data_IF_373974589217
#
_entry.id   IF_373974589217
#
_cell.length_a   1.000
_cell.length_b   1.000
_cell.length_c   1.000
_cell.angle_alpha   90.00
_cell.angle_beta   90.00
_cell.angle_gamma   90.00
#
_symmetry.space_group_name_H-M   'P 1'
#
loop_
_entity.id
_entity.type
_entity.pdbx_description
1 polymer ?
2 non-polymer ?
3 non-polymer ?
4 non-polymer ?
5 water ?
#
# COMPACT_ATOMS: atom_id res chain seq x y z
N UNK A 23 24.41 4.18 -10.78
CA UNK A 23 25.62 5.00 -10.65
C UNK A 23 26.68 4.34 -9.74
N UNK A 24 27.14 5.09 -8.72
CA UNK A 24 28.30 4.71 -7.92
C UNK A 24 28.09 3.65 -6.86
N UNK A 25 27.47 2.54 -7.23
CA UNK A 25 27.15 1.43 -6.34
C UNK A 25 28.00 0.22 -6.74
N UNK A 26 27.97 -0.82 -5.91
CA UNK A 26 28.61 -2.04 -6.35
C UNK A 26 27.81 -2.67 -7.49
N UNK A 27 28.44 -3.65 -8.16
CA UNK A 27 27.73 -4.38 -9.19
C UNK A 27 26.57 -5.17 -8.61
N UNK A 28 26.74 -5.73 -7.42
CA UNK A 28 25.62 -6.43 -6.78
C UNK A 28 24.47 -5.48 -6.49
N UNK A 29 24.80 -4.27 -6.03
CA UNK A 29 23.76 -3.29 -5.71
C UNK A 29 23.03 -2.82 -6.95
N UNK A 30 23.76 -2.55 -8.04
CA UNK A 30 23.12 -2.12 -9.28
C UNK A 30 22.22 -3.21 -9.86
N UNK A 31 22.64 -4.47 -9.78
CA UNK A 31 21.80 -5.51 -10.32
C UNK A 31 20.58 -5.74 -9.44
N UNK A 32 20.73 -5.48 -8.13
CA UNK A 32 19.62 -5.61 -7.20
C UNK A 32 18.54 -4.56 -7.51
N UNK A 33 18.94 -3.32 -7.77
CA UNK A 33 18.00 -2.29 -8.17
C UNK A 33 17.36 -2.64 -9.52
N UNK A 34 18.17 -3.14 -10.47
CA UNK A 34 17.63 -3.49 -11.78
C UNK A 34 16.58 -4.58 -11.66
N UNK A 35 16.79 -5.57 -10.79
CA UNK A 35 15.78 -6.60 -10.61
C UNK A 35 14.51 -6.03 -9.98
N UNK A 36 14.65 -5.20 -8.95
CA UNK A 36 13.46 -4.61 -8.33
C UNK A 36 12.69 -3.75 -9.32
N UNK A 37 13.39 -2.89 -10.09
CA UNK A 37 12.75 -2.05 -11.10
C UNK A 37 12.09 -2.91 -12.17
N UNK A 38 12.74 -4.01 -12.54
CA UNK A 38 12.15 -4.91 -13.53
C UNK A 38 10.85 -5.52 -13.01
N UNK A 39 10.84 -5.96 -11.75
CA UNK A 39 9.63 -6.54 -11.18
C UNK A 39 8.53 -5.50 -11.05
N UNK A 40 8.88 -4.28 -10.67
CA UNK A 40 7.88 -3.21 -10.56
C UNK A 40 7.26 -2.91 -11.91
N UNK A 41 8.09 -2.83 -12.94
CA UNK A 41 7.62 -2.53 -14.30
C UNK A 41 6.68 -3.62 -14.81
N UNK A 42 6.95 -4.89 -14.46
CA UNK A 42 6.16 -5.98 -15.00
C UNK A 42 4.83 -6.18 -14.28
N UNK A 43 4.69 -5.69 -13.05
CA UNK A 43 3.58 -6.12 -12.22
C UNK A 43 2.73 -4.97 -11.70
N UNK A 44 3.12 -3.75 -12.01
CA UNK A 44 2.40 -2.56 -11.52
C UNK A 44 1.70 -1.87 -12.69
N UNK A 45 0.39 -2.05 -12.76
CA UNK A 45 -0.50 -1.44 -13.75
C UNK A 45 -0.74 0.00 -13.33
N UNK A 46 0.22 0.86 -13.67
CA UNK A 46 0.18 2.25 -13.21
C UNK A 46 -1.05 2.99 -13.74
N UNK A 47 -1.55 2.62 -14.92
CA UNK A 47 -2.76 3.23 -15.45
C UNK A 47 -4.03 2.46 -15.05
N UNK A 48 -3.90 1.33 -14.33
CA UNK A 48 -5.05 0.56 -13.88
C UNK A 48 -5.92 0.08 -15.05
N UNK A 49 -5.31 -0.05 -16.23
CA UNK A 49 -6.05 -0.42 -17.43
C UNK A 49 -6.72 -1.79 -17.32
N UNK A 50 -6.16 -2.69 -16.52
CA UNK A 50 -6.70 -4.03 -16.42
C UNK A 50 -7.56 -4.22 -15.18
N UNK A 51 -7.83 -3.15 -14.44
CA UNK A 51 -8.79 -3.19 -13.34
C UNK A 51 -10.17 -2.99 -13.94
N UNK A 52 -10.96 -4.06 -14.02
CA UNK A 52 -12.32 -4.02 -14.58
C UNK A 52 -13.21 -4.95 -13.76
N UNK A 53 -14.50 -4.94 -14.08
CA UNK A 53 -15.49 -5.82 -13.45
C UNK A 53 -15.62 -5.57 -11.96
N UNK A 54 -15.42 -4.34 -11.52
CA UNK A 54 -15.51 -4.01 -10.11
C UNK A 54 -16.92 -3.56 -9.76
N UNK A 55 -17.26 -3.68 -8.48
CA UNK A 55 -18.55 -3.22 -8.02
C UNK A 55 -18.54 -1.70 -7.86
N UNK A 56 -19.73 -1.10 -7.93
CA UNK A 56 -19.91 0.32 -7.69
C UNK A 56 -21.05 0.51 -6.70
N UNK A 57 -21.05 1.62 -5.97
CA UNK A 57 -22.14 1.86 -5.01
C UNK A 57 -23.49 1.94 -5.71
N UNK A 58 -24.50 1.35 -5.06
CA UNK A 58 -25.77 1.11 -5.71
C UNK A 58 -26.54 2.37 -6.03
N UNK A 59 -27.53 2.20 -6.92
CA UNK A 59 -28.37 3.31 -7.37
C UNK A 59 -29.64 3.38 -6.53
N UNK A 77 -22.96 -2.48 22.39
CA UNK A 77 -23.34 -2.87 21.04
C UNK A 77 -23.25 -1.68 20.07
N UNK A 78 -23.45 -0.47 20.59
CA UNK A 78 -23.34 0.75 19.79
C UNK A 78 -22.09 1.55 20.07
N UNK A 79 -21.38 1.26 21.18
CA UNK A 79 -20.02 1.77 21.32
C UNK A 79 -19.08 1.13 20.32
N UNK A 80 -19.36 -0.11 19.92
CA UNK A 80 -18.66 -0.74 18.81
C UNK A 80 -19.02 -0.11 17.48
N UNK A 81 -20.20 0.53 17.39
CA UNK A 81 -20.62 1.06 16.11
C UNK A 81 -19.95 2.41 15.81
N UNK A 82 -19.85 3.29 16.82
CA UNK A 82 -19.12 4.54 16.60
C UNK A 82 -17.63 4.30 16.39
N UNK A 83 -17.11 3.16 16.85
CA UNK A 83 -15.76 2.76 16.48
C UNK A 83 -15.67 2.49 14.99
N UNK A 84 -16.77 2.05 14.38
CA UNK A 84 -16.78 1.80 12.94
C UNK A 84 -16.68 3.09 12.16
N UNK A 85 -17.29 4.17 12.67
CA UNK A 85 -17.08 5.49 12.07
C UNK A 85 -15.60 5.85 12.08
N UNK A 86 -14.93 5.62 13.20
CA UNK A 86 -13.49 5.88 13.27
C UNK A 86 -12.72 4.94 12.33
N UNK A 87 -13.09 3.66 12.30
CA UNK A 87 -12.40 2.67 11.49
C UNK A 87 -12.55 2.92 9.99
N UNK A 88 -13.38 3.87 9.58
CA UNK A 88 -13.59 4.14 8.17
C UNK A 88 -12.94 5.45 7.70
N UNK A 89 -12.21 6.15 8.59
CA UNK A 89 -11.82 7.53 8.30
C UNK A 89 -10.88 7.63 7.11
N UNK A 90 -9.96 6.66 6.95
CA UNK A 90 -8.97 6.73 5.88
C UNK A 90 -9.56 6.51 4.50
N UNK A 91 -10.85 6.16 4.39
CA UNK A 91 -11.47 5.83 3.11
C UNK A 91 -12.62 6.76 2.74
N UNK A 92 -12.67 7.98 3.29
CA UNK A 92 -13.77 8.92 2.98
C UNK A 92 -13.43 9.66 1.70
N UNK A 93 -13.77 9.05 0.57
CA UNK A 93 -13.43 9.59 -0.74
C UNK A 93 -14.69 9.65 -1.61
N UNK A 94 -14.70 10.62 -2.51
CA UNK A 94 -15.58 10.59 -3.67
C UNK A 94 -14.86 9.89 -4.81
N UNK A 95 -15.63 9.48 -5.80
CA UNK A 95 -15.12 8.61 -6.84
C UNK A 95 -15.50 9.14 -8.22
N UNK A 96 -14.57 9.08 -9.15
CA UNK A 96 -14.79 9.55 -10.51
C UNK A 96 -14.34 8.48 -11.51
N UNK A 97 -15.17 8.26 -12.54
CA UNK A 97 -14.85 7.36 -13.65
C UNK A 97 -14.88 8.11 -14.96
N UNK A 98 -13.75 8.14 -15.64
CA UNK A 98 -13.68 8.67 -17.00
C UNK A 98 -13.83 7.49 -17.95
N UNK A 99 -14.87 7.52 -18.78
CA UNK A 99 -15.10 6.43 -19.70
C UNK A 99 -14.21 6.52 -20.93
N UNK A 100 -14.01 5.36 -21.56
CA UNK A 100 -13.23 5.30 -22.80
C UNK A 100 -13.81 6.23 -23.87
N UNK A 101 -15.12 6.44 -23.86
CA UNK A 101 -15.81 7.32 -24.81
C UNK A 101 -15.67 8.79 -24.48
N UNK A 102 -15.12 9.15 -23.32
CA UNK A 102 -15.06 10.53 -22.90
C UNK A 102 -16.14 10.95 -21.91
N UNK A 103 -17.05 10.05 -21.57
CA UNK A 103 -18.02 10.32 -20.52
C UNK A 103 -17.35 10.29 -19.14
N UNK A 104 -18.00 10.94 -18.18
CA UNK A 104 -17.52 11.01 -16.80
C UNK A 104 -18.65 10.68 -15.83
N UNK A 105 -18.39 9.77 -14.90
CA UNK A 105 -19.30 9.49 -13.77
C UNK A 105 -18.64 9.95 -12.49
N UNK A 106 -19.36 10.73 -11.69
CA UNK A 106 -18.95 11.09 -10.34
C UNK A 106 -19.90 10.57 -9.29
N UNK A 107 -19.32 10.09 -8.19
CA UNK A 107 -20.07 9.61 -7.04
C UNK A 107 -19.68 10.46 -5.84
N UNK A 108 -20.67 11.13 -5.24
CA UNK A 108 -20.51 11.77 -3.94
C UNK A 108 -21.12 10.88 -2.87
N UNK A 109 -20.36 10.46 -1.88
CA UNK A 109 -20.88 9.51 -0.88
C UNK A 109 -21.96 10.12 0.00
N UNK A 110 -22.74 9.30 0.68
CA UNK A 110 -23.75 9.84 1.61
C UNK A 110 -23.09 10.44 2.84
N UNK A 111 -23.82 11.34 3.48
CA UNK A 111 -23.42 11.79 4.80
C UNK A 111 -23.70 10.69 5.82
N UNK A 112 -22.88 10.65 6.87
CA UNK A 112 -23.13 9.71 7.96
C UNK A 112 -24.42 10.09 8.67
N UNK A 113 -25.45 9.27 8.48
CA UNK A 113 -26.75 9.45 9.11
C UNK A 113 -27.05 8.35 10.12
N UNK A 114 -26.02 7.65 10.60
CA UNK A 114 -26.17 6.64 11.63
C UNK A 114 -26.52 5.24 11.15
N UNK A 115 -26.67 5.03 9.84
CA UNK A 115 -27.03 3.74 9.30
C UNK A 115 -25.93 3.09 8.49
N UNK A 116 -26.32 2.02 7.80
CA UNK A 116 -25.38 1.22 7.02
C UNK A 116 -24.79 1.95 5.82
N UNK A 117 -25.22 3.19 5.54
CA UNK A 117 -24.78 3.89 4.34
C UNK A 117 -23.30 4.26 4.34
N UNK A 118 -22.63 4.18 5.50
CA UNK A 118 -21.19 4.38 5.53
C UNK A 118 -20.42 3.24 4.87
N UNK A 119 -21.07 2.11 4.60
CA UNK A 119 -20.46 0.94 3.98
C UNK A 119 -20.60 0.90 2.47
N UNK A 120 -21.15 1.95 1.85
CA UNK A 120 -21.56 1.83 0.45
C UNK A 120 -20.37 1.65 -0.49
N UNK A 121 -19.21 2.20 -0.14
CA UNK A 121 -18.01 2.10 -0.99
C UNK A 121 -17.13 0.88 -0.68
N UNK A 122 -17.40 0.15 0.41
CA UNK A 122 -16.56 -0.99 0.78
C UNK A 122 -16.48 -2.07 -0.30
N UNK A 123 -17.58 -2.50 -0.95
CA UNK A 123 -17.41 -3.50 -2.02
C UNK A 123 -16.46 -3.06 -3.12
N UNK A 124 -16.53 -1.80 -3.55
CA UNK A 124 -15.62 -1.33 -4.59
C UNK A 124 -14.18 -1.26 -4.07
N UNK A 125 -13.99 -0.79 -2.84
CA UNK A 125 -12.67 -0.76 -2.25
C UNK A 125 -12.06 -2.16 -2.16
N UNK A 126 -12.87 -3.15 -1.78
CA UNK A 126 -12.38 -4.53 -1.73
C UNK A 126 -11.88 -4.98 -3.10
N UNK A 127 -12.60 -4.62 -4.16
CA UNK A 127 -12.19 -5.01 -5.51
C UNK A 127 -10.90 -4.31 -5.91
N UNK A 128 -10.77 -3.02 -5.55
CA UNK A 128 -9.54 -2.28 -5.82
C UNK A 128 -8.36 -2.86 -5.06
N UNK A 129 -8.54 -3.10 -3.76
CA UNK A 129 -7.44 -3.62 -2.95
C UNK A 129 -7.04 -5.01 -3.42
N UNK A 130 -8.03 -5.86 -3.68
CA UNK A 130 -7.76 -7.18 -4.23
C UNK A 130 -6.93 -7.08 -5.49
N UNK A 131 -7.31 -6.15 -6.38
CA UNK A 131 -6.57 -5.95 -7.61
C UNK A 131 -5.14 -5.52 -7.34
N UNK A 132 -4.95 -4.57 -6.41
CA UNK A 132 -3.61 -4.16 -6.03
C UNK A 132 -2.83 -5.31 -5.40
N UNK A 133 -3.49 -6.12 -4.57
CA UNK A 133 -2.79 -7.21 -3.92
C UNK A 133 -2.29 -8.23 -4.92
N UNK A 134 -3.03 -8.49 -5.99
CA UNK A 134 -2.53 -9.39 -7.02
C UNK A 134 -1.25 -8.82 -7.62
N UNK A 135 -1.23 -7.51 -7.86
CA UNK A 135 0.00 -6.88 -8.32
C UNK A 135 1.13 -7.09 -7.34
N UNK A 136 0.86 -6.92 -6.05
CA UNK A 136 1.87 -7.07 -5.01
C UNK A 136 2.43 -8.48 -5.02
N UNK A 137 1.54 -9.47 -5.07
CA UNK A 137 1.95 -10.87 -5.08
C UNK A 137 2.82 -11.16 -6.30
N UNK A 138 2.39 -10.70 -7.49
CA UNK A 138 3.20 -10.91 -8.70
C UNK A 138 4.57 -10.26 -8.58
N UNK A 139 4.62 -9.09 -7.94
CA UNK A 139 5.89 -8.38 -7.75
C UNK A 139 6.86 -9.24 -6.94
N UNK A 140 6.41 -9.76 -5.80
CA UNK A 140 7.27 -10.61 -4.97
C UNK A 140 7.74 -11.84 -5.74
N UNK A 141 6.84 -12.47 -6.50
CA UNK A 141 7.15 -13.73 -7.19
C UNK A 141 8.22 -13.54 -8.27
N UNK A 142 8.33 -12.34 -8.85
CA UNK A 142 9.36 -12.10 -9.85
C UNK A 142 10.74 -12.02 -9.20
N UNK A 143 10.82 -11.53 -7.97
CA UNK A 143 12.12 -11.26 -7.36
C UNK A 143 12.81 -12.58 -7.00
N UNK A 144 14.03 -12.77 -7.52
CA UNK A 144 14.82 -13.95 -7.22
C UNK A 144 15.00 -14.16 -5.71
N UNK A 145 15.38 -13.10 -4.99
CA UNK A 145 15.57 -13.23 -3.56
C UNK A 145 14.33 -13.73 -2.86
N UNK A 146 13.14 -13.41 -3.38
CA UNK A 146 11.90 -13.87 -2.77
C UNK A 146 11.56 -15.29 -3.19
N UNK A 147 11.71 -15.62 -4.48
CA UNK A 147 11.30 -16.98 -4.82
C UNK A 147 12.28 -18.03 -4.31
N UNK A 148 13.44 -17.64 -3.80
CA UNK A 148 14.38 -18.59 -3.19
C UNK A 148 14.09 -18.86 -1.73
N UNK A 149 13.09 -18.22 -1.15
CA UNK A 149 12.75 -18.58 0.22
C UNK A 149 11.81 -19.76 0.22
N UNK A 150 11.74 -20.52 1.31
CA UNK A 150 10.71 -21.55 1.42
C UNK A 150 9.32 -20.95 1.28
N UNK A 151 8.45 -21.67 0.54
CA UNK A 151 7.12 -21.20 0.21
C UNK A 151 6.33 -20.82 1.46
N UNK A 152 6.63 -21.44 2.60
CA UNK A 152 5.97 -21.05 3.84
C UNK A 152 6.33 -19.62 4.24
N UNK A 153 7.60 -19.25 4.08
CA UNK A 153 8.02 -17.89 4.43
C UNK A 153 7.56 -16.88 3.39
N UNK A 154 7.54 -17.27 2.12
CA UNK A 154 6.93 -16.44 1.09
C UNK A 154 5.53 -16.04 1.49
N UNK A 155 4.74 -17.01 1.92
CA UNK A 155 3.35 -16.75 2.28
C UNK A 155 3.29 -15.88 3.53
N UNK A 156 4.13 -16.16 4.53
CA UNK A 156 4.15 -15.34 5.73
C UNK A 156 4.58 -13.91 5.41
N UNK A 157 5.55 -13.74 4.51
CA UNK A 157 6.04 -12.40 4.19
C UNK A 157 4.97 -11.59 3.45
N UNK A 158 4.30 -12.21 2.47
CA UNK A 158 3.24 -11.52 1.75
C UNK A 158 2.07 -11.20 2.67
N UNK A 159 1.73 -12.12 3.59
CA UNK A 159 0.66 -11.82 4.55
C UNK A 159 1.05 -10.63 5.41
N UNK A 160 2.34 -10.51 5.74
CA UNK A 160 2.78 -9.43 6.60
C UNK A 160 2.86 -8.07 5.93
N UNK A 161 3.20 -8.05 4.64
CA UNK A 161 3.58 -6.81 3.97
C UNK A 161 2.59 -6.29 2.93
N UNK A 162 1.56 -7.07 2.58
CA UNK A 162 0.71 -6.74 1.42
C UNK A 162 0.13 -5.34 1.56
N UNK A 163 -0.46 -5.02 2.71
CA UNK A 163 -0.99 -3.68 2.93
C UNK A 163 0.09 -2.61 2.75
N UNK A 164 1.30 -2.87 3.24
CA UNK A 164 2.34 -1.84 3.17
C UNK A 164 2.76 -1.58 1.73
N UNK A 165 3.00 -2.65 0.96
CA UNK A 165 3.37 -2.49 -0.43
C UNK A 165 2.23 -1.87 -1.24
N UNK A 166 1.00 -2.15 -0.86
CA UNK A 166 -0.14 -1.54 -1.51
C UNK A 166 -0.14 -0.02 -1.29
N UNK A 167 0.03 0.40 -0.03
CA UNK A 167 0.07 1.82 0.28
C UNK A 167 1.26 2.50 -0.41
N UNK A 168 2.41 1.83 -0.48
CA UNK A 168 3.55 2.43 -1.15
C UNK A 168 3.28 2.63 -2.64
N UNK A 169 2.60 1.68 -3.28
CA UNK A 169 2.27 1.86 -4.68
C UNK A 169 1.24 2.97 -4.84
N UNK A 170 0.24 3.03 -3.95
CA UNK A 170 -0.76 4.10 -4.03
C UNK A 170 -0.13 5.48 -3.84
N UNK A 171 0.96 5.59 -3.07
CA UNK A 171 1.56 6.90 -2.89
C UNK A 171 2.12 7.46 -4.19
N UNK A 172 2.59 6.60 -5.10
CA UNK A 172 3.13 7.08 -6.37
C UNK A 172 2.05 7.61 -7.31
N UNK A 173 0.77 7.31 -7.08
CA UNK A 173 -0.30 7.93 -7.85
C UNK A 173 -1.07 8.95 -7.01
N UNK A 174 -0.59 9.27 -5.82
CA UNK A 174 -1.26 10.23 -4.97
C UNK A 174 -0.89 11.66 -5.39
N UNK A 175 -1.90 12.49 -5.57
CA UNK A 175 -1.73 13.92 -5.85
C UNK A 175 -1.97 14.67 -4.54
N UNK A 176 -0.89 15.17 -3.96
CA UNK A 176 -1.02 15.83 -2.66
C UNK A 176 -1.59 17.22 -2.76
N UNK A 177 -1.67 17.79 -3.96
CA UNK A 177 -2.26 19.12 -4.11
C UNK A 177 -3.78 19.06 -4.06
N UNK A 178 -4.37 18.01 -4.63
CA UNK A 178 -5.82 17.86 -4.64
C UNK A 178 -6.32 16.75 -3.71
N UNK A 179 -5.43 16.14 -2.93
CA UNK A 179 -5.82 15.00 -2.10
C UNK A 179 -6.52 13.90 -2.88
N UNK A 180 -5.93 13.48 -4.01
CA UNK A 180 -6.57 12.57 -4.93
C UNK A 180 -5.62 11.45 -5.35
N UNK A 181 -6.07 10.20 -5.20
CA UNK A 181 -5.36 9.09 -5.79
C UNK A 181 -5.83 8.94 -7.23
N UNK A 182 -4.90 9.13 -8.17
CA UNK A 182 -5.22 9.19 -9.59
C UNK A 182 -4.88 7.83 -10.19
N UNK A 183 -5.89 6.97 -10.29
CA UNK A 183 -5.69 5.61 -10.74
C UNK A 183 -6.17 5.43 -12.17
N UNK A 184 -5.54 6.10 -13.11
CA UNK A 184 -5.93 5.94 -14.50
C UNK A 184 -7.27 6.58 -14.76
N UNK A 185 -8.25 5.79 -15.18
CA UNK A 185 -9.55 6.37 -15.44
C UNK A 185 -10.37 6.53 -14.17
N UNK A 186 -9.92 5.93 -13.07
CA UNK A 186 -10.52 6.11 -11.75
C UNK A 186 -9.75 7.17 -10.97
N UNK A 187 -10.48 7.96 -10.19
CA UNK A 187 -9.91 8.94 -9.29
C UNK A 187 -10.62 8.86 -7.94
N UNK A 188 -9.87 9.00 -6.86
CA UNK A 188 -10.44 8.93 -5.53
C UNK A 188 -10.00 10.18 -4.80
N UNK A 189 -10.94 11.06 -4.49
CA UNK A 189 -10.66 12.37 -3.96
C UNK A 189 -11.16 12.46 -2.53
N UNK A 190 -10.31 12.93 -1.63
CA UNK A 190 -10.66 12.97 -0.21
C UNK A 190 -11.76 13.99 0.07
N UNK A 191 -12.77 13.55 0.81
CA UNK A 191 -13.83 14.42 1.26
C UNK A 191 -13.36 15.27 2.44
N UNK A 192 -13.94 16.46 2.57
CA UNK A 192 -13.76 17.23 3.80
C UNK A 192 -14.48 16.58 4.97
N UNK A 197 -9.53 19.59 6.84
CA UNK A 197 -8.61 20.24 5.91
C UNK A 197 -7.18 19.94 6.33
N UNK A 198 -6.80 20.46 7.50
CA UNK A 198 -5.63 19.99 8.22
C UNK A 198 -6.03 19.06 9.36
N UNK A 199 -7.33 18.96 9.64
CA UNK A 199 -7.82 17.86 10.48
C UNK A 199 -7.77 16.54 9.74
N UNK A 200 -7.60 16.57 8.41
CA UNK A 200 -7.38 15.34 7.64
C UNK A 200 -6.03 14.71 7.98
N UNK A 201 -4.98 15.53 8.13
CA UNK A 201 -3.68 14.99 8.49
C UNK A 201 -3.62 14.42 9.90
N UNK A 202 -4.70 14.45 10.67
CA UNK A 202 -4.72 13.73 11.94
C UNK A 202 -4.89 12.24 11.75
N UNK A 203 -5.44 11.82 10.63
CA UNK A 203 -5.52 10.40 10.31
C UNK A 203 -4.12 9.91 9.94
N UNK A 204 -3.58 8.92 10.65
CA UNK A 204 -2.18 8.51 10.38
C UNK A 204 -1.94 8.06 8.94
N UNK A 205 -2.86 7.29 8.35
CA UNK A 205 -2.73 6.93 6.94
C UNK A 205 -2.55 8.14 6.04
N UNK A 206 -3.37 9.17 6.25
CA UNK A 206 -3.35 10.32 5.34
C UNK A 206 -2.11 11.19 5.58
N UNK A 207 -1.69 11.32 6.84
CA UNK A 207 -0.43 12.00 7.13
C UNK A 207 0.74 11.27 6.47
N UNK A 208 0.70 9.94 6.49
CA UNK A 208 1.74 9.16 5.84
C UNK A 208 1.84 9.49 4.36
N UNK A 209 0.70 9.50 3.65
CA UNK A 209 0.75 9.72 2.20
C UNK A 209 1.27 11.13 1.87
N UNK A 210 0.82 12.14 2.62
CA UNK A 210 1.29 13.51 2.37
C UNK A 210 2.78 13.64 2.68
N UNK A 211 3.21 13.10 3.82
CA UNK A 211 4.61 13.20 4.22
C UNK A 211 5.52 12.43 3.26
N UNK A 212 5.13 11.21 2.88
CA UNK A 212 5.95 10.44 1.94
C UNK A 212 6.01 11.12 0.58
N UNK A 213 4.89 11.71 0.14
CA UNK A 213 4.90 12.45 -1.12
C UNK A 213 5.85 13.64 -1.07
N UNK A 214 5.94 14.31 0.09
CA UNK A 214 6.80 15.48 0.23
C UNK A 214 8.28 15.15 0.03
N UNK A 215 8.70 13.90 0.26
CA UNK A 215 10.09 13.52 0.09
C UNK A 215 10.52 13.44 -1.36
N UNK A 216 9.59 13.45 -2.31
CA UNK A 216 9.87 13.43 -3.75
C UNK A 216 10.85 12.31 -4.13
N UNK A 217 10.46 11.08 -3.82
CA UNK A 217 11.32 9.95 -4.06
C UNK A 217 11.36 9.58 -5.54
N UNK A 218 12.47 8.98 -5.94
CA UNK A 218 12.59 8.37 -7.26
C UNK A 218 11.88 7.01 -7.28
N UNK A 219 11.62 6.53 -8.49
CA UNK A 219 11.08 5.18 -8.65
C UNK A 219 11.97 4.14 -7.97
N UNK A 220 13.29 4.30 -8.06
CA UNK A 220 14.19 3.33 -7.42
C UNK A 220 14.04 3.32 -5.91
N UNK A 221 13.82 4.49 -5.30
CA UNK A 221 13.68 4.53 -3.85
C UNK A 221 12.36 3.89 -3.39
N UNK A 222 11.28 4.11 -4.15
CA UNK A 222 10.01 3.45 -3.86
C UNK A 222 10.14 1.93 -3.94
N UNK A 223 10.82 1.41 -4.95
CA UNK A 223 10.83 -0.04 -5.07
C UNK A 223 11.78 -0.65 -4.04
N UNK A 224 12.77 0.12 -3.57
CA UNK A 224 13.60 -0.34 -2.47
C UNK A 224 12.84 -0.31 -1.15
N UNK A 225 12.01 0.72 -0.93
CA UNK A 225 11.11 0.72 0.21
C UNK A 225 10.24 -0.53 0.21
N UNK A 226 9.75 -0.92 -0.97
CA UNK A 226 8.93 -2.12 -1.08
C UNK A 226 9.74 -3.37 -0.72
N UNK A 227 10.98 -3.46 -1.20
CA UNK A 227 11.83 -4.60 -0.87
C UNK A 227 12.06 -4.70 0.64
N UNK A 228 12.39 -3.58 1.28
CA UNK A 228 12.70 -3.61 2.71
C UNK A 228 11.47 -4.03 3.50
N UNK A 229 10.30 -3.55 3.10
CA UNK A 229 9.07 -3.92 3.81
C UNK A 229 8.71 -5.37 3.56
N UNK A 230 8.87 -5.82 2.31
CA UNK A 230 8.58 -7.21 1.97
C UNK A 230 9.46 -8.18 2.77
N UNK A 231 10.76 -7.90 2.87
CA UNK A 231 11.70 -8.80 3.53
C UNK A 231 11.90 -8.40 5.00
N UNK A 232 10.81 -8.48 5.76
CA UNK A 232 10.83 -8.09 7.16
C UNK A 232 11.02 -9.31 8.04
N UNK A 233 12.17 -9.48 8.68
CA UNK A 233 12.44 -10.75 9.38
C UNK A 233 11.52 -11.03 10.55
N UNK A 234 10.78 -10.04 11.04
CA UNK A 234 9.96 -10.19 12.24
C UNK A 234 8.46 -10.22 11.94
N UNK A 235 8.05 -10.72 10.76
CA UNK A 235 6.64 -10.93 10.57
C UNK A 235 6.18 -12.22 11.27
N UNK A 236 4.93 -12.27 11.70
CA UNK A 236 4.41 -13.51 12.29
C UNK A 236 4.62 -14.73 11.41
N UNK A 237 5.31 -15.75 11.93
CA UNK A 237 5.42 -17.02 11.25
C UNK A 237 6.58 -17.16 10.31
N UNK A 238 7.50 -16.21 10.27
CA UNK A 238 8.69 -16.36 9.46
C UNK A 238 9.61 -17.36 10.14
N UNK A 239 10.12 -18.31 9.37
CA UNK A 239 11.07 -19.29 9.91
C UNK A 239 12.53 -18.91 9.60
N UNK A 240 12.85 -18.64 8.34
CA UNK A 240 14.22 -18.27 7.97
C UNK A 240 14.53 -16.85 8.40
N UNK A 241 14.50 -16.61 9.72
CA UNK A 241 14.71 -15.27 10.29
C UNK A 241 15.98 -14.61 9.76
N UNK A 242 17.10 -15.32 9.81
CA UNK A 242 18.40 -14.71 9.53
C UNK A 242 18.59 -14.44 8.04
N UNK A 243 18.18 -15.39 7.19
CA UNK A 243 18.22 -15.16 5.75
C UNK A 243 17.42 -13.92 5.38
N UNK A 244 16.20 -13.82 5.89
CA UNK A 244 15.36 -12.68 5.55
C UNK A 244 15.98 -11.39 6.10
N UNK A 245 16.50 -11.44 7.32
CA UNK A 245 17.10 -10.25 7.93
C UNK A 245 18.34 -9.79 7.18
N UNK A 246 19.12 -10.73 6.65
CA UNK A 246 20.31 -10.33 5.91
C UNK A 246 19.92 -9.73 4.56
N UNK A 247 18.89 -10.29 3.92
CA UNK A 247 18.37 -9.71 2.69
C UNK A 247 17.88 -8.29 2.92
N UNK A 248 17.12 -8.08 4.00
CA UNK A 248 16.61 -6.75 4.32
C UNK A 248 17.75 -5.75 4.48
N UNK A 249 18.75 -6.09 5.30
CA UNK A 249 19.93 -5.24 5.45
C UNK A 249 20.60 -4.92 4.12
N UNK A 250 20.71 -5.90 3.21
CA UNK A 250 21.31 -5.60 1.91
C UNK A 250 20.47 -4.58 1.14
N UNK A 251 19.14 -4.73 1.18
CA UNK A 251 18.27 -3.78 0.50
C UNK A 251 18.39 -2.38 1.10
N UNK A 252 18.48 -2.32 2.43
CA UNK A 252 18.63 -1.02 3.09
C UNK A 252 19.99 -0.40 2.79
N UNK A 253 21.05 -1.22 2.77
CA UNK A 253 22.37 -0.69 2.42
C UNK A 253 22.35 -0.16 0.99
N UNK A 254 21.77 -0.93 0.06
CA UNK A 254 21.64 -0.45 -1.31
C UNK A 254 20.91 0.88 -1.36
N UNK A 255 19.80 1.00 -0.63
CA UNK A 255 19.03 2.24 -0.63
C UNK A 255 19.87 3.40 -0.11
N UNK A 256 20.54 3.17 1.02
CA UNK A 256 21.41 4.18 1.62
C UNK A 256 22.51 4.62 0.66
N UNK A 257 23.14 3.65 -0.02
CA UNK A 257 24.20 4.00 -0.97
C UNK A 257 23.63 4.70 -2.20
N UNK A 258 22.46 4.27 -2.69
CA UNK A 258 21.85 4.97 -3.82
C UNK A 258 21.64 6.44 -3.52
N UNK A 259 21.14 6.75 -2.32
CA UNK A 259 20.87 8.14 -1.95
C UNK A 259 22.18 8.94 -1.87
N UNK A 260 23.21 8.35 -1.27
CA UNK A 260 24.48 9.07 -1.14
C UNK A 260 25.11 9.35 -2.50
N UNK A 261 24.91 8.47 -3.49
CA UNK A 261 25.53 8.65 -4.78
C UNK A 261 24.73 9.52 -5.73
N UNK A 262 23.40 9.56 -5.63
CA UNK A 262 22.58 10.28 -6.57
C UNK A 262 21.84 11.45 -5.95
N UNK A 263 22.17 11.83 -4.72
CA UNK A 263 21.44 12.88 -4.01
C UNK A 263 22.38 13.64 -3.08
N UNK A 264 23.15 14.59 -3.62
CA UNK A 264 24.06 15.37 -2.77
C UNK A 264 23.43 16.56 -2.06
N UNK A 265 22.20 16.92 -2.38
CA UNK A 265 21.64 18.21 -1.98
C UNK A 265 21.27 18.22 -0.50
N UNK A 266 21.49 19.35 0.19
CA UNK A 266 21.16 19.42 1.63
C UNK A 266 19.72 19.10 1.96
N UNK A 267 18.79 19.25 1.01
CA UNK A 267 17.40 18.84 1.27
C UNK A 267 17.30 17.35 1.48
N UNK A 268 18.30 16.59 1.02
CA UNK A 268 18.28 15.15 1.10
C UNK A 268 19.22 14.64 2.18
N UNK A 269 19.71 15.53 3.03
CA UNK A 269 20.43 15.11 4.21
C UNK A 269 19.49 14.32 5.12
N UNK A 270 19.96 13.18 5.62
CA UNK A 270 19.18 12.32 6.48
C UNK A 270 18.01 11.67 5.74
N UNK A 271 17.99 11.75 4.40
CA UNK A 271 16.85 11.22 3.65
C UNK A 271 16.68 9.74 3.89
N UNK A 272 17.77 8.98 3.87
CA UNK A 272 17.67 7.56 4.16
C UNK A 272 17.03 7.32 5.52
N UNK A 273 17.38 8.14 6.52
CA UNK A 273 16.81 7.93 7.84
C UNK A 273 15.36 8.35 7.90
N UNK A 274 14.96 9.36 7.12
CA UNK A 274 13.54 9.70 7.03
C UNK A 274 12.75 8.53 6.45
N UNK A 275 13.23 7.98 5.34
CA UNK A 275 12.58 6.82 4.73
C UNK A 275 12.43 5.69 5.74
N UNK A 276 13.51 5.36 6.46
CA UNK A 276 13.42 4.25 7.40
C UNK A 276 12.42 4.53 8.50
N UNK A 277 12.31 5.80 8.94
CA UNK A 277 11.31 6.13 9.94
C UNK A 277 9.90 6.00 9.38
N UNK A 278 9.72 6.34 8.09
CA UNK A 278 8.42 6.17 7.45
C UNK A 278 8.04 4.70 7.31
N UNK A 279 9.02 3.84 6.98
CA UNK A 279 8.73 2.41 6.92
C UNK A 279 8.32 1.89 8.30
N UNK A 280 8.88 2.46 9.35
CA UNK A 280 8.51 2.05 10.70
C UNK A 280 7.10 2.53 11.03
N UNK A 281 6.78 3.77 10.67
CA UNK A 281 5.42 4.26 10.84
C UNK A 281 4.43 3.44 10.03
N UNK A 282 4.80 3.09 8.79
CA UNK A 282 3.90 2.33 7.92
C UNK A 282 3.58 0.96 8.50
N UNK A 283 4.56 0.32 9.15
CA UNK A 283 4.30 -0.97 9.79
C UNK A 283 3.32 -0.81 10.93
N UNK A 284 3.38 0.31 11.62
CA UNK A 284 2.42 0.60 12.68
C UNK A 284 1.03 0.85 12.09
N UNK A 285 0.95 1.66 11.03
CA UNK A 285 -0.33 1.90 10.36
C UNK A 285 -0.93 0.58 9.88
N UNK A 286 -0.08 -0.30 9.34
CA UNK A 286 -0.52 -1.63 8.90
C UNK A 286 -1.20 -2.40 10.05
N UNK A 287 -0.63 -2.36 11.25
CA UNK A 287 -1.23 -3.06 12.38
C UNK A 287 -2.56 -2.42 12.78
N UNK A 288 -2.60 -1.07 12.82
CA UNK A 288 -3.86 -0.40 13.10
C UNK A 288 -4.94 -0.77 12.08
N UNK A 289 -4.61 -0.73 10.79
CA UNK A 289 -5.64 -0.95 9.78
C UNK A 289 -6.02 -2.41 9.66
N UNK A 290 -5.11 -3.33 9.98
CA UNK A 290 -5.49 -4.75 10.05
C UNK A 290 -6.63 -4.93 11.06
N UNK A 291 -6.56 -4.24 12.19
CA UNK A 291 -7.60 -4.33 13.20
C UNK A 291 -8.88 -3.64 12.76
N UNK A 292 -8.78 -2.49 12.07
CA UNK A 292 -9.98 -1.87 11.50
C UNK A 292 -10.71 -2.83 10.58
N UNK A 293 -9.97 -3.49 9.69
CA UNK A 293 -10.60 -4.42 8.75
C UNK A 293 -11.31 -5.54 9.49
N UNK A 294 -10.64 -6.14 10.49
CA UNK A 294 -11.26 -7.25 11.20
C UNK A 294 -12.49 -6.80 11.98
N UNK A 295 -12.50 -5.57 12.49
CA UNK A 295 -13.70 -5.07 13.16
C UNK A 295 -14.85 -4.86 12.18
N UNK A 296 -14.58 -4.21 11.05
CA UNK A 296 -15.64 -3.98 10.07
C UNK A 296 -16.11 -5.30 9.47
N UNK A 297 -15.17 -6.20 9.16
CA UNK A 297 -15.54 -7.53 8.70
C UNK A 297 -16.45 -8.24 9.70
N UNK A 298 -16.25 -7.97 10.99
CA UNK A 298 -17.00 -8.68 12.02
C UNK A 298 -18.48 -8.30 11.99
N UNK A 299 -18.83 -7.09 11.58
CA UNK A 299 -20.21 -6.64 11.62
C UNK A 299 -20.78 -6.28 10.26
N UNK A 300 -19.96 -6.23 9.21
CA UNK A 300 -20.44 -6.01 7.85
C UNK A 300 -19.44 -6.65 6.91
N UNK A 301 -19.61 -7.95 6.64
CA UNK A 301 -18.60 -8.69 5.85
C UNK A 301 -18.46 -8.13 4.45
N UNK A 302 -17.21 -8.05 3.98
CA UNK A 302 -16.96 -7.42 2.69
C UNK A 302 -15.66 -7.92 2.08
N UNK A 303 -14.77 -8.49 2.88
CA UNK A 303 -13.46 -8.91 2.41
C UNK A 303 -13.58 -9.98 1.33
N UNK A 304 -12.84 -9.80 0.24
CA UNK A 304 -12.81 -10.81 -0.81
C UNK A 304 -12.06 -12.03 -0.31
N UNK A 305 -12.15 -13.15 -1.04
CA UNK A 305 -11.34 -14.32 -0.67
C UNK A 305 -9.85 -14.00 -0.54
N UNK A 306 -9.27 -13.26 -1.47
CA UNK A 306 -7.85 -12.91 -1.37
C UNK A 306 -7.58 -12.07 -0.14
N UNK A 307 -8.46 -11.11 0.17
CA UNK A 307 -8.28 -10.33 1.39
C UNK A 307 -8.37 -11.20 2.63
N UNK A 308 -9.21 -12.23 2.59
CA UNK A 308 -9.32 -13.16 3.73
C UNK A 308 -8.02 -13.93 3.93
N UNK A 309 -7.44 -14.46 2.84
CA UNK A 309 -6.14 -15.11 2.92
C UNK A 309 -5.07 -14.19 3.50
N UNK A 310 -4.94 -12.99 2.94
CA UNK A 310 -3.87 -12.10 3.35
C UNK A 310 -4.01 -11.66 4.80
N UNK A 311 -5.24 -11.51 5.29
CA UNK A 311 -5.45 -10.96 6.63
C UNK A 311 -5.83 -12.02 7.65
N UNK A 312 -5.77 -13.30 7.28
CA UNK A 312 -5.93 -14.38 8.24
C UNK A 312 -7.34 -14.81 8.56
N UNK A 313 -8.32 -14.46 7.72
CA UNK A 313 -9.70 -14.86 7.92
C UNK A 313 -9.89 -16.25 7.29
N UNK A 314 -10.29 -17.23 8.11
CA UNK A 314 -10.29 -18.63 7.69
C UNK A 314 -11.56 -19.05 6.96
N UNK A 315 -12.67 -18.33 7.15
CA UNK A 315 -13.95 -18.72 6.61
C UNK A 315 -14.77 -19.64 7.50
N UNK A 316 -14.30 -19.96 8.70
CA UNK A 316 -15.05 -20.82 9.61
C UNK A 316 -15.09 -20.24 11.02
#
# INVERSE_FOLDING_TARGET
MKKGHHHHHHGSERTGTQPLGVQGLTEEQRMMIRELMDAQMKTFDTTFSHFKNFRLPGVLSSGCELPESLQAPSREEAAKWSQVRKDLCSLKVSLQLRGEDGSVWNYKPPADSGGKEIFSLLPHMADMSTYMFKGIISFAKVISYFRDLPIEDQISLLKGAAFELCQLRFNTVFNAETGTWECGRLSYCLEDTAGGFQQLLLEPMLKFHYMLKKLQLHEEEYVLMQAISLFSPDRPGVLQHRVVDQLQEQFAITLKSYIECNRPQPAHRFLFLKIMAMLTELRSINAQHTQRLLRIQDIHPFATPLMQELFGITGSLVPR
#
